data_IF_470642860697
#
_entry.id   IF_470642860697
#
_cell.length_a   1.000
_cell.length_b   1.000
_cell.length_c   1.000
_cell.angle_alpha   90.00
_cell.angle_beta   90.00
_cell.angle_gamma   90.00
#
_symmetry.space_group_name_H-M   'P 1'
#
loop_
_entity.id
_entity.type
_entity.pdbx_description
1 polymer ?
#
# COMPACT_ATOMS: atom_id res chain seq x y z
N UNK A 1 -9.80 -15.12 -1.96
CA UNK A 1 -9.72 -15.62 -3.68
C UNK A 1 -8.87 -15.73 -4.09
N UNK A 2 -8.92 -17.28 -4.35
CA UNK A 2 -7.50 -18.00 -5.17
C UNK A 2 -8.08 -18.07 -6.33
N UNK A 3 -7.25 -18.28 -7.17
CA UNK A 3 -7.26 -18.43 -8.56
C UNK A 3 -6.07 -19.54 -9.42
N UNK A 4 -5.95 -20.87 -9.65
CA UNK A 4 -5.35 -21.57 -10.34
C UNK A 4 -5.06 -21.13 -12.10
N UNK A 5 -3.91 -20.47 -12.17
CA UNK A 5 -3.82 -20.48 -13.69
C UNK A 5 -3.59 -21.36 -14.55
N UNK A 6 -4.03 -21.28 -16.25
CA UNK A 6 -4.66 -22.50 -16.77
C UNK A 6 -3.04 -22.92 -17.17
N UNK A 7 -2.53 -21.87 -17.43
CA UNK A 7 -0.81 -22.14 -17.80
C UNK A 7 0.01 -21.22 -16.87
N UNK A 8 1.20 -21.68 -17.19
CA UNK A 8 2.34 -20.89 -16.06
C UNK A 8 2.12 -19.74 -16.81
N UNK A 9 2.63 -18.41 -16.09
CA UNK A 9 2.48 -17.31 -16.68
C UNK A 9 3.80 -16.47 -16.07
N UNK A 10 3.96 -15.73 -17.18
CA UNK A 10 5.18 -14.76 -16.09
C UNK A 10 4.98 -13.85 -15.27
N UNK A 11 5.80 -12.79 -14.69
CA UNK A 11 5.36 -11.76 -13.88
C UNK A 11 4.65 -10.71 -14.50
N UNK A 12 4.49 -10.13 -15.68
CA UNK A 12 3.86 -9.25 -16.35
C UNK A 12 2.23 -9.98 -16.45
N UNK A 13 2.12 -11.15 -16.88
CA UNK A 13 0.79 -11.67 -17.08
C UNK A 13 0.03 -12.23 -15.87
N UNK A 14 0.71 -12.22 -14.74
CA UNK A 14 0.40 -12.99 -13.41
C UNK A 14 -0.36 -11.27 -12.82
N UNK A 15 0.83 -10.69 -12.68
CA UNK A 15 0.63 -9.16 -12.32
C UNK A 15 -1.13 -8.38 -12.90
N UNK A 16 -1.19 -8.90 -14.14
CA UNK A 16 -2.63 -8.44 -14.99
C UNK A 16 -3.96 -9.09 -13.86
N UNK A 17 -3.40 -10.61 -13.74
CA UNK A 17 -4.64 -11.18 -13.18
C UNK A 17 -4.63 -10.89 -11.74
N UNK A 18 -3.33 -10.40 -11.07
CA UNK A 18 -3.23 -9.89 -9.76
C UNK A 18 -4.51 -8.72 -9.60
N UNK A 19 -4.52 -7.87 -10.62
CA UNK A 19 -4.95 -6.40 -10.96
C UNK A 19 -6.60 -6.70 -10.85
N UNK A 20 -7.27 -7.83 -12.01
CA UNK A 20 -8.29 -8.69 -11.91
C UNK A 20 -9.08 -9.33 -10.50
N UNK A 21 -8.37 -9.96 -10.01
CA UNK A 21 -8.20 -10.30 -9.18
C UNK A 21 -8.57 -9.33 -8.00
N UNK A 22 -8.11 -8.43 -7.47
CA UNK A 22 -8.00 -7.27 -6.74
C UNK A 22 -9.09 -6.55 -7.11
N UNK A 23 -9.99 -6.06 -8.29
CA UNK A 23 -10.62 -5.42 -8.47
C UNK A 23 -12.01 -5.97 -8.28
N UNK A 24 -12.29 -7.70 -8.35
CA UNK A 24 -13.27 -8.27 -7.58
C UNK A 24 -13.13 -8.36 -6.63
N UNK A 25 -12.22 -8.62 -5.52
CA UNK A 25 -12.31 -8.37 -4.50
C UNK A 25 -12.76 -7.16 -3.60
N UNK A 26 -12.83 -5.97 -4.14
CA UNK A 26 -13.14 -4.86 -4.04
C UNK A 26 -14.50 -4.93 -4.03
N UNK A 27 -15.04 -5.09 -5.24
CA UNK A 27 -16.57 -5.07 -5.53
C UNK A 27 -16.63 -5.80 -4.42
N UNK A 28 -16.50 -7.08 -4.17
CA UNK A 28 -17.30 -7.95 -2.95
C UNK A 28 -17.55 -7.46 -1.42
N UNK A 29 -16.37 -6.66 -1.17
CA UNK A 29 -16.21 -5.70 -0.38
C UNK A 29 -17.14 -4.56 -0.30
N UNK A 30 -17.53 -3.99 -1.30
CA UNK A 30 -17.95 -2.80 -1.31
C UNK A 30 -19.53 -3.09 -1.57
N UNK A 31 -20.11 -4.34 -2.00
CA UNK A 31 -21.38 -4.89 -2.61
C UNK A 31 -21.46 -5.33 -0.92
N UNK A 32 -20.73 -5.57 -0.34
CA UNK A 32 -21.13 -6.13 1.49
C UNK A 32 -21.12 -4.79 2.47
N UNK A 33 -20.77 -3.60 2.09
CA UNK A 33 -20.38 -2.51 2.91
C UNK A 33 -19.14 -2.57 3.85
N UNK A 34 -18.26 -3.28 3.28
CA UNK A 34 -17.32 -3.76 4.49
C UNK A 34 -16.19 -2.34 4.27
N UNK A 35 -15.42 -2.91 4.62
CA UNK A 35 -13.84 -2.05 4.54
C UNK A 35 -12.83 -3.19 5.24
N UNK A 36 -11.45 -2.72 4.85
CA UNK A 36 -10.64 -3.20 5.19
C UNK A 36 -9.45 -2.76 5.66
N UNK A 37 -8.59 -3.62 6.43
CA UNK A 37 -7.07 -2.54 6.98
C UNK A 37 -5.96 -3.48 6.64
N UNK A 38 -6.39 -5.02 6.17
CA UNK A 38 -5.01 -5.65 6.03
C UNK A 38 -5.38 -6.70 4.70
N UNK A 39 -4.46 -6.67 3.51
CA UNK A 39 -4.50 -7.34 2.68
C UNK A 39 -3.53 -8.47 2.59
N UNK A 40 -3.27 -9.77 2.50
CA UNK A 40 -2.58 -10.66 1.99
C UNK A 40 -2.69 -11.19 0.68
N UNK A 41 -1.22 -11.47 0.38
CA UNK A 41 -1.36 -12.10 -0.72
C UNK A 41 0.05 -13.21 -1.10
N UNK A 42 -0.25 -14.03 -1.58
CA UNK A 42 0.25 -15.67 -1.62
C UNK A 42 0.39 -15.52 -3.94
N UNK A 43 1.62 -15.58 -3.69
CA UNK A 43 1.85 -16.43 -5.29
C UNK A 43 2.78 -17.46 -5.18
N UNK A 44 2.16 -18.67 -5.85
CA UNK A 44 2.62 -19.63 -5.97
C UNK A 44 3.15 -20.05 -7.46
N UNK A 45 4.58 -20.88 -7.47
CA UNK A 45 4.93 -21.04 -8.64
C UNK A 45 4.76 -22.62 -9.10
N UNK A 46 5.20 -22.47 -10.49
CA UNK A 46 4.54 -23.61 -11.03
C UNK A 46 6.41 -24.57 -10.69
N UNK A 47 5.93 -26.19 -11.07
CA UNK A 47 6.73 -27.05 -11.20
C UNK A 47 7.96 -27.04 -12.00
N UNK A 48 7.32 -26.32 -13.46
CA UNK A 48 8.45 -26.20 -14.20
C UNK A 48 9.49 -25.24 -14.44
N UNK A 49 9.31 -24.56 -13.06
CA UNK A 49 10.71 -23.58 -12.65
C UNK A 49 11.84 -24.49 -11.85
N UNK A 50 11.38 -26.10 -11.74
CA UNK A 50 12.89 -27.09 -11.47
C UNK A 50 13.21 -27.80 -12.52
N UNK A 51 12.21 -27.88 -13.61
CA UNK A 51 12.98 -28.62 -14.55
C UNK A 51 14.12 -27.63 -15.56
N UNK A 52 14.99 -28.68 -15.53
CA UNK A 52 16.07 -27.82 -16.66
C UNK A 52 15.99 -27.95 -17.78
N UNK A 53 14.38 -27.53 -18.39
CA UNK A 53 14.30 -27.45 -19.77
C UNK A 53 13.84 -25.85 -20.24
N UNK A 54 14.77 -25.53 -21.54
CA UNK A 54 14.62 -24.66 -22.26
C UNK A 54 15.33 -23.03 -21.72
N UNK A 55 16.63 -23.36 -21.56
CA UNK A 55 17.69 -22.11 -21.22
C UNK A 55 17.45 -21.45 -20.22
N UNK A 56 16.14 -21.87 -19.12
CA UNK A 56 16.59 -20.84 -17.97
C UNK A 56 16.75 -21.77 -17.05
N UNK A 57 17.81 -20.92 -15.96
CA UNK A 57 18.77 -21.25 -14.82
C UNK A 57 17.55 -22.39 -13.87
N UNK A 58 18.27 -23.47 -13.71
CA UNK A 58 18.00 -23.83 -12.36
C UNK A 58 17.65 -23.34 -11.04
N UNK A 59 16.75 -23.42 -10.84
CA UNK A 59 16.26 -22.53 -9.91
C UNK A 59 16.86 -22.82 -8.71
N UNK A 60 17.28 -22.06 -7.43
CA UNK A 60 18.50 -22.41 -6.64
C UNK A 60 17.57 -22.10 -4.54
N UNK A 61 16.65 -21.81 -5.37
CA UNK A 61 16.20 -21.03 -3.88
C UNK A 61 15.39 -22.15 -2.91
N UNK A 62 14.66 -22.09 -1.70
CA UNK A 62 13.99 -22.96 -1.15
C UNK A 62 12.88 -23.55 -2.59
N UNK A 63 12.82 -25.21 -1.94
CA UNK A 63 11.37 -26.21 -2.42
C UNK A 63 11.15 -26.27 -1.05
N UNK A 64 9.70 -26.68 -1.40
CA UNK A 64 8.81 -27.07 -0.63
C UNK A 64 7.82 -28.24 -1.17
N UNK A 65 7.25 -29.09 -0.46
CA UNK A 65 6.48 -30.14 -0.90
C UNK A 65 5.23 -29.70 -0.73
N UNK A 66 4.41 -29.85 -1.94
CA UNK A 66 2.81 -29.28 -2.06
C UNK A 66 2.08 -30.63 -1.26
N UNK A 67 0.66 -30.32 -1.13
CA UNK A 67 0.01 -31.58 -0.31
C UNK A 67 0.03 -32.89 -1.32
N UNK A 68 0.41 -32.31 -2.35
CA UNK A 68 0.21 -33.74 -3.25
C UNK A 68 2.08 -34.59 -3.60
N UNK A 69 2.24 -33.97 -2.66
CA UNK A 69 4.09 -34.88 -2.51
C UNK A 69 4.62 -33.73 -3.85
N UNK A 70 4.60 -32.85 -4.67
CA UNK A 70 5.26 -32.49 -5.57
C UNK A 70 6.20 -31.60 -4.80
N UNK A 71 7.40 -31.45 -5.13
CA UNK A 71 8.52 -30.12 -5.29
C UNK A 71 8.06 -29.13 -5.76
N UNK A 72 7.93 -28.05 -5.40
CA UNK A 72 7.53 -27.13 -5.89
C UNK A 72 8.54 -25.63 -5.21
N UNK A 73 8.86 -24.58 -6.20
CA UNK A 73 9.41 -23.73 -5.75
C UNK A 73 8.55 -22.61 -4.07
N UNK A 74 9.34 -22.50 -3.61
CA UNK A 74 8.54 -21.89 -1.96
C UNK A 74 8.01 -20.26 -2.33
N UNK A 75 6.90 -20.56 -2.28
CA UNK A 75 5.46 -19.31 -3.06
C UNK A 75 5.74 -18.45 -2.27
N UNK A 76 5.62 -16.84 -2.58
CA UNK A 76 5.95 -16.01 -2.51
C UNK A 76 4.73 -15.33 -1.61
N UNK A 77 4.80 -14.38 -0.03
CA UNK A 77 3.81 -14.87 1.08
C UNK A 77 3.99 -13.02 1.57
N UNK A 78 2.86 -12.50 1.64
CA UNK A 78 2.88 -11.49 2.42
C UNK A 78 2.14 -10.94 2.40
N UNK A 79 1.64 -9.89 3.25
CA UNK A 79 0.84 -9.14 4.32
C UNK A 79 0.89 -7.65 3.93
N UNK A 80 -0.01 -6.59 3.63
CA UNK A 80 0.27 -5.20 3.79
C UNK A 80 -0.84 -4.41 4.69
N UNK A 81 -0.69 -4.27 5.67
CA UNK A 81 -1.64 -3.18 6.17
C UNK A 81 -2.20 -2.45 5.89
N UNK A 82 -3.18 -1.17 5.55
CA UNK A 82 -3.36 0.06 5.01
C UNK A 82 -4.01 0.69 6.31
N UNK A 83 -3.55 1.83 6.47
CA UNK A 83 -2.98 3.13 6.85
C UNK A 83 -4.72 3.31 8.11
N UNK A 84 -5.57 3.25 7.06
CA UNK A 84 -7.01 3.11 7.57
C UNK A 84 -8.20 1.90 7.15
N UNK A 85 -8.79 1.66 7.76
CA UNK A 85 -10.25 0.63 7.09
C UNK A 85 -10.70 1.61 5.98
N UNK A 86 -10.39 0.40 4.68
CA UNK A 86 -11.27 1.18 3.44
C UNK A 86 -11.55 0.13 2.49
N UNK A 87 -12.41 0.55 1.51
CA UNK A 87 -12.58 0.21 0.50
C UNK A 87 -12.29 0.53 -0.85
N UNK A 88 -11.18 1.73 -1.05
CA UNK A 88 -11.10 2.62 -2.03
C UNK A 88 -10.12 1.63 -3.00
N UNK A 89 -11.12 1.12 -4.34
CA UNK A 89 -9.90 0.96 -5.32
C UNK A 89 -8.67 0.93 -5.35
N UNK A 90 -8.53 2.25 -5.56
CA UNK A 90 -7.39 2.66 -5.65
C UNK A 90 -6.25 2.43 -5.13
N UNK A 91 -6.24 2.72 -3.25
CA UNK A 91 -5.92 2.47 -2.18
C UNK A 91 -5.09 1.27 -2.69
N UNK A 92 -6.40 0.29 -1.61
CA UNK A 92 -6.61 -1.12 -2.38
C UNK A 92 -5.16 -1.69 -3.24
N UNK A 93 -5.51 -1.36 -4.81
CA UNK A 93 -4.66 -1.62 -5.72
C UNK A 93 -3.18 -1.41 -5.76
N UNK A 94 -3.32 -0.34 -5.26
CA UNK A 94 -1.64 0.31 -5.21
C UNK A 94 -0.93 -0.52 -3.78
N UNK A 95 -1.53 -1.07 -2.83
CA UNK A 95 -0.85 -1.22 -1.82
C UNK A 95 -1.15 -3.46 -2.53
N UNK A 96 -1.67 -3.74 -3.02
CA UNK A 96 -1.93 -5.11 -3.27
C UNK A 96 -0.45 -5.06 -4.71
N UNK A 97 -0.43 -4.32 -5.75
CA UNK A 97 0.68 -4.01 -6.69
C UNK A 97 1.92 -3.89 -6.06
N UNK A 98 2.11 -3.03 -5.17
CA UNK A 98 3.23 -2.95 -4.57
C UNK A 98 3.86 -4.06 -3.38
N UNK A 99 2.84 -4.63 -3.15
CA UNK A 99 3.17 -6.02 -1.95
C UNK A 99 3.40 -7.28 -3.24
N UNK A 100 2.87 -7.07 -4.33
CA UNK A 100 2.83 -8.21 -5.24
C UNK A 100 4.53 -7.86 -6.04
N UNK A 101 5.19 -6.92 -6.01
CA UNK A 101 6.32 -6.49 -6.91
C UNK A 101 7.59 -6.69 -5.84
N UNK A 102 7.39 -6.76 -4.41
CA UNK A 102 7.92 -6.85 -3.20
C UNK A 102 8.08 -8.72 -2.87
N UNK A 103 7.22 -8.94 -3.34
CA UNK A 103 7.30 -10.84 -2.79
C UNK A 103 7.24 -11.77 -4.25
N UNK A 104 7.44 -11.23 -5.10
CA UNK A 104 7.36 -11.98 -5.93
C UNK A 104 8.74 -11.90 -6.91
N UNK A 105 9.23 -13.57 -7.41
CA UNK A 105 10.88 -13.47 -7.85
C UNK A 105 9.95 -13.67 -9.39
N UNK A 106 10.36 -12.47 -10.06
CA UNK A 106 10.47 -12.05 -11.59
C UNK A 106 11.01 -13.09 -12.45
N UNK A 107 11.69 -13.61 -12.37
CA UNK A 107 12.46 -15.44 -13.14
C UNK A 107 11.77 -16.51 -13.28
N UNK A 108 10.41 -16.50 -12.04
CA UNK A 108 9.74 -17.76 -11.78
C UNK A 108 8.75 -17.49 -12.56
N UNK A 109 7.94 -18.59 -12.87
CA UNK A 109 6.58 -19.10 -13.64
C UNK A 109 5.67 -19.42 -12.70
N UNK A 110 4.68 -18.14 -12.59
CA UNK A 110 4.17 -18.37 -11.67
C UNK A 110 2.55 -19.51 -12.24
N UNK A 111 1.80 -20.21 -10.82
CA UNK A 111 1.03 -21.29 -11.46
C UNK A 111 -0.54 -20.81 -10.72
N UNK A 112 -0.19 -19.33 -9.60
CA UNK A 112 -1.41 -19.62 -8.31
C UNK A 112 -1.18 -18.50 -7.86
N UNK A 113 -2.69 -17.64 -7.86
CA UNK A 113 -2.76 -15.97 -7.35
C UNK A 113 -3.94 -16.40 -6.11
N UNK A 114 -3.55 -16.01 -4.78
CA UNK A 114 -4.50 -15.71 -3.91
C UNK A 114 -4.23 -14.34 -3.02
N UNK A 115 -4.91 -13.96 -2.84
CA UNK A 115 -5.83 -12.50 -2.82
C UNK A 115 -6.69 -12.67 -1.32
N UNK A 116 -6.44 -12.45 0.14
CA UNK A 116 -7.14 -12.19 1.07
C UNK A 116 -7.41 -10.49 1.53
N UNK A 117 -8.65 -10.45 1.80
CA UNK A 117 -8.88 -9.34 2.86
C UNK A 117 -8.96 -9.84 4.29
N UNK A 118 -8.82 -9.29 5.26
CA UNK A 118 -8.39 -9.21 6.82
C UNK A 118 -8.93 -7.88 7.28
N UNK A 119 -9.40 -8.60 8.55
CA UNK A 119 -9.90 -7.36 9.28
C UNK A 119 -10.72 -6.25 8.87
N UNK A 120 -11.65 -7.15 8.24
CA UNK A 120 -13.42 -6.90 7.64
C UNK A 120 -14.32 -5.90 8.55
N UNK A 121 -14.11 -4.42 8.71
CA UNK A 121 -15.11 -4.00 9.35
C UNK A 121 -16.77 -3.55 8.81
N UNK A 122 -17.73 -3.64 9.32
CA UNK A 122 -18.64 -3.04 8.72
C UNK A 122 -17.91 -1.22 8.41
N UNK A 123 -18.53 -0.92 7.08
CA UNK A 123 -18.25 0.81 6.67
C UNK A 123 -18.89 1.76 7.79
N UNK A 124 -19.81 1.31 8.47
CA UNK A 124 -20.72 2.38 9.31
C UNK A 124 -19.76 2.20 10.68
N UNK A 125 -19.54 1.22 11.20
CA UNK A 125 -18.82 0.90 12.42
C UNK A 125 -17.18 1.87 11.89
N UNK A 126 -16.40 1.49 10.97
CA UNK A 126 -14.99 2.21 10.89
C UNK A 126 -15.21 3.98 10.79
N UNK A 127 -16.77 4.28 10.59
CA UNK A 127 -16.87 5.82 9.95
C UNK A 127 -16.84 6.30 11.28
N UNK A 128 -17.46 5.64 12.46
CA UNK A 128 -18.04 5.78 13.88
C UNK A 128 -17.01 5.60 14.82
N UNK A 129 -15.79 5.30 14.09
CA UNK A 129 -14.26 5.02 15.42
C UNK A 129 -13.85 6.39 14.96
N UNK A 130 -13.22 7.34 16.49
CA UNK A 130 -12.35 8.29 16.01
C UNK A 130 -11.54 7.84 15.46
N UNK A 131 -10.86 8.12 14.63
CA UNK A 131 -9.29 7.83 13.79
C UNK A 131 -8.07 8.76 15.16
N UNK A 132 -8.05 8.11 15.92
CA UNK A 132 -7.16 8.64 16.94
C UNK A 132 -5.61 8.49 16.03
N UNK A 133 -5.50 9.84 15.48
CA UNK A 133 -4.15 9.87 14.97
C UNK A 133 -2.99 10.35 16.34
N UNK A 134 -2.25 9.48 16.66
CA UNK A 134 -1.09 9.52 17.35
C UNK A 134 -0.57 10.40 16.93
N UNK A 135 -0.90 12.03 17.50
CA UNK A 135 -0.37 13.39 17.14
C UNK A 135 0.82 13.34 17.90
N UNK A 136 2.27 12.75 16.93
CA UNK A 136 3.68 13.38 17.25
C UNK A 136 4.00 14.42 18.14
N UNK A 137 3.87 14.25 19.46
CA UNK A 137 3.97 15.23 20.76
C UNK A 137 5.41 16.62 19.91
N UNK A 138 6.31 15.80 19.66
CA UNK A 138 7.42 16.56 19.01
C UNK A 138 7.01 17.36 17.69
N UNK A 139 6.38 16.71 16.66
CA UNK A 139 6.12 17.97 15.87
C UNK A 139 5.16 19.09 15.64
N UNK A 140 4.25 18.85 16.26
CA UNK A 140 3.05 20.03 16.91
C UNK A 140 3.91 21.08 17.48
N UNK A 141 4.90 20.89 18.33
CA UNK A 141 5.76 21.93 19.27
C UNK A 141 6.18 22.28 18.33
N UNK A 142 6.75 22.22 16.96
CA UNK A 142 7.77 22.32 16.27
C UNK A 142 7.06 24.04 15.43
N UNK A 143 5.71 22.89 14.99
CA UNK A 143 4.97 23.70 14.06
C UNK A 143 4.19 25.18 14.76
N UNK A 144 4.17 24.79 16.29
CA UNK A 144 3.51 26.04 16.98
C UNK A 144 4.44 27.28 17.78
N UNK A 145 6.26 26.73 17.31
CA UNK A 145 6.87 27.51 17.75
C UNK A 145 7.34 28.65 16.07
N UNK A 146 7.24 27.75 14.99
CA UNK A 146 7.45 28.17 14.06
C UNK A 146 6.51 29.53 13.40
N UNK A 147 4.90 28.79 13.21
CA UNK A 147 3.76 29.85 13.98
C UNK A 147 3.96 31.28 14.50
N UNK A 148 4.16 30.79 15.62
CA UNK A 148 4.57 32.08 16.58
C UNK A 148 5.82 33.24 16.30
N UNK A 149 6.87 32.40 15.56
CA UNK A 149 7.93 33.49 15.09
C UNK A 149 7.39 33.77 13.70
N UNK A 150 6.42 33.37 12.90
CA UNK A 150 6.21 34.10 11.61
C UNK A 150 5.66 35.45 12.03
N UNK A 151 4.33 35.11 13.43
CA UNK A 151 3.57 35.96 13.41
C UNK A 151 4.09 37.20 14.03
N UNK A 152 4.98 36.85 15.18
CA UNK A 152 5.69 37.97 15.72
C UNK A 152 6.93 38.96 14.89
N UNK A 153 7.15 38.09 13.55
CA UNK A 153 8.02 38.79 13.19
C UNK A 153 7.52 39.81 11.70
N UNK A 154 6.10 39.32 11.52
CA UNK A 154 5.01 40.16 10.97
C UNK A 154 4.22 41.38 11.60
N UNK A 155 4.42 41.23 12.81
CA UNK A 155 3.68 42.47 13.76
C UNK A 155 5.11 43.42 13.76
N UNK A 156 6.56 43.19 14.36
CA UNK A 156 7.42 43.95 14.23
C UNK A 156 7.57 44.56 12.91
N UNK A 157 7.41 43.88 11.52
CA UNK A 157 7.67 45.01 10.56
C UNK A 157 6.37 46.36 10.40
N UNK A 158 5.51 45.34 10.78
CA UNK A 158 4.21 46.64 10.70
C UNK A 158 4.15 48.07 11.42
N UNK A 159 5.04 47.73 12.47
CA UNK A 159 5.39 49.01 13.63
C UNK A 159 6.33 49.90 13.36
N UNK A 160 7.06 49.68 12.40
CA UNK A 160 8.43 50.36 11.59
C UNK A 160 7.98 51.07 10.38
N UNK A 161 6.63 51.02 9.94
CA UNK A 161 5.90 52.13 9.07
C UNK A 161 5.50 53.35 9.24
N UNK A 162 5.50 54.22 10.36
CA UNK A 162 4.66 55.00 10.88
C UNK A 162 5.78 56.08 11.34
N UNK A 163 6.46 56.77 10.37
CA UNK A 163 7.76 57.94 11.04
C UNK A 163 6.43 59.38 10.18
N UNK A 164 5.99 59.96 10.79
CA UNK A 164 5.32 61.28 10.68
C UNK A 164 6.78 62.36 9.75
N UNK A 165 6.09 62.86 8.69
CA UNK A 165 6.99 63.81 8.28
C UNK A 165 6.76 65.40 8.94
N UNK A 166 7.38 65.90 9.45
CA UNK A 166 7.87 67.21 9.88
C UNK A 166 7.98 68.01 9.12
N UNK A 167 7.52 68.68 8.27
CA UNK A 167 8.22 69.61 7.29
C UNK A 167 7.42 70.74 7.58
N UNK A 168 8.62 71.42 8.86
CA UNK A 168 7.49 73.31 9.11
C UNK A 168 8.21 74.10 7.68
N UNK A 169 7.16 74.84 7.22
CA UNK A 169 7.18 76.05 7.04
C UNK A 169 8.16 77.06 7.55
N UNK A 170 8.85 77.83 6.77
CA UNK A 170 9.22 79.12 7.20
C UNK A 170 9.55 79.58 6.04
N UNK A 171 8.98 80.93 6.14
CA UNK A 171 8.39 82.30 5.15
C UNK A 171 9.18 81.98 3.70
#
# INVERSE_FOLDING_TARGET
>A
SGQVLHCPSDFEQAKLIVREMTDMLVLQIVEKRLVTSQIVLTIGYDIDNLKSSSGRKKYQGEIKTDRYGRKIPKHGHGTVNLDNPTSSTSTIMKAVLDLYERITDKTLLIRRVYITANQLTDEKLAAAEPVYQQMNLFTDYLKSEVSEAEQKAESASDSMATVPDLVGKTE
#
